data_IF_051272639226
#
_entry.id   IF_051272639226
#
_cell.length_a   1.000
_cell.length_b   1.000
_cell.length_c   1.000
_cell.angle_alpha   90.00
_cell.angle_beta   90.00
_cell.angle_gamma   90.00
#
_symmetry.space_group_name_H-M   'P 1'
#
loop_
_entity.id
_entity.type
_entity.pdbx_description
1 polymer ?
#
# COMPACT_ATOMS: atom_id res chain seq x y z
N UNK A 1 -12.00 5.11 0.42
CA UNK A 1 -12.28 5.44 1.66
C UNK A 1 -13.99 5.29 2.20
N UNK A 2 -14.67 4.88 2.96
CA UNK A 2 -15.86 4.72 3.11
C UNK A 2 -16.01 5.37 4.11
N UNK A 3 -17.43 5.38 4.29
CA UNK A 3 -17.99 6.85 5.54
C UNK A 3 -19.49 7.11 5.21
N UNK A 4 -19.83 7.51 6.05
CA UNK A 4 -21.55 8.56 6.02
C UNK A 4 -21.03 10.34 6.10
N UNK A 5 -22.02 10.83 5.38
CA UNK A 5 -21.87 12.07 5.41
C UNK A 5 -22.28 12.78 6.92
N UNK A 6 -22.95 12.16 7.50
CA UNK A 6 -23.74 12.37 9.13
C UNK A 6 -23.17 11.26 9.65
N UNK A 7 -21.93 12.84 10.64
CA UNK A 7 -21.48 12.20 11.64
C UNK A 7 -22.19 11.17 12.99
N UNK A 8 -23.30 11.45 12.86
CA UNK A 8 -24.48 10.37 14.07
C UNK A 8 -24.25 9.15 13.62
N UNK A 9 -24.14 8.75 12.18
CA UNK A 9 -24.10 7.70 10.90
C UNK A 9 -22.83 6.70 11.91
N UNK A 10 -22.59 5.49 12.35
CA UNK A 10 -21.16 4.72 12.45
C UNK A 10 -21.89 3.52 12.58
N UNK A 11 -21.01 2.49 12.12
CA UNK A 11 -20.90 1.27 12.29
C UNK A 11 -20.90 0.76 13.97
N UNK A 12 -22.01 -0.43 13.98
CA UNK A 12 -21.72 -0.74 15.75
C UNK A 12 -20.35 -1.09 16.29
N UNK A 13 -19.35 -1.71 15.72
CA UNK A 13 -18.26 -2.10 15.62
C UNK A 13 -17.17 -1.96 14.65
N UNK A 14 -15.94 -2.03 14.85
CA UNK A 14 -15.16 -1.79 14.57
C UNK A 14 -15.21 -2.85 13.35
N UNK A 15 -14.92 -4.01 13.93
CA UNK A 15 -15.10 -5.36 12.86
C UNK A 15 -16.24 -5.06 12.02
N UNK A 16 -16.76 -4.39 11.94
CA UNK A 16 -18.26 -4.16 10.97
C UNK A 16 -17.61 -2.98 10.01
N UNK A 17 -16.38 -1.58 10.61
CA UNK A 17 -16.35 -0.68 10.13
C UNK A 17 -15.22 -0.82 9.43
N UNK A 18 -14.34 -1.33 9.88
CA UNK A 18 -13.12 -1.09 9.34
C UNK A 18 -12.76 -1.73 7.42
N UNK A 19 -11.85 -0.64 7.31
CA UNK A 19 -11.75 -0.67 5.69
C UNK A 19 -11.12 -1.96 5.33
N UNK A 20 -11.02 -3.08 5.72
CA UNK A 20 -10.82 -4.34 5.36
C UNK A 20 -12.20 -4.73 5.11
N UNK A 21 -13.05 -4.50 5.56
CA UNK A 21 -14.69 -5.66 5.99
C UNK A 21 -15.09 -4.13 4.61
N UNK A 22 -15.24 -3.26 4.99
CA UNK A 22 -16.10 -2.09 3.89
C UNK A 22 -15.27 -1.47 2.61
N UNK A 23 -14.42 -0.92 2.87
CA UNK A 23 -13.89 -0.04 1.44
C UNK A 23 -13.13 -1.25 1.01
N UNK A 24 -12.47 -2.89 0.84
CA UNK A 24 -11.42 -3.43 0.29
C UNK A 24 -11.92 -4.33 -0.78
N UNK A 25 -13.26 -4.87 0.01
CA UNK A 25 -13.93 -5.38 -1.50
C UNK A 25 -14.73 -4.50 -2.44
N UNK A 26 -14.80 -3.28 -2.05
CA UNK A 26 -15.49 -2.96 -3.04
C UNK A 26 -13.59 -2.63 -4.28
N UNK A 27 -12.89 -1.77 -3.76
CA UNK A 27 -11.59 -1.48 -4.25
C UNK A 27 -11.45 -3.21 -5.06
N UNK A 28 -11.72 -3.84 -4.74
CA UNK A 28 -11.53 -5.51 -5.13
C UNK A 28 -12.34 -5.63 -6.45
N UNK A 29 -13.14 -5.28 -6.39
CA UNK A 29 -14.34 -5.43 -7.80
C UNK A 29 -14.20 -4.37 -8.47
N UNK A 30 -13.85 -2.89 -8.01
CA UNK A 30 -13.13 -1.90 -9.06
C UNK A 30 -11.57 -2.60 -9.90
N UNK A 31 -10.80 -2.73 -8.93
CA UNK A 31 -9.40 -3.43 -9.87
C UNK A 31 -9.42 -4.57 -10.60
N UNK A 32 -10.71 -5.24 -10.23
CA UNK A 32 -11.18 -6.72 -11.84
C UNK A 32 -11.68 -6.03 -12.75
N UNK A 33 -12.59 -5.27 -12.33
CA UNK A 33 -13.22 -4.18 -13.40
C UNK A 33 -12.18 -3.63 -14.72
N UNK A 34 -11.23 -2.93 -13.67
CA UNK A 34 -10.12 -2.20 -14.58
C UNK A 34 -9.31 -3.15 -15.17
N UNK A 35 -8.75 -4.65 -15.04
CA UNK A 35 -7.59 -5.16 -15.30
C UNK A 35 -8.50 -5.99 -16.64
N UNK A 36 -10.17 -6.28 -16.31
CA UNK A 36 -11.02 -6.68 -17.61
C UNK A 36 -10.93 -5.69 -18.97
N UNK A 37 -10.81 -4.17 -18.27
CA UNK A 37 -11.11 -3.23 -19.85
C UNK A 37 -9.46 -3.17 -19.96
N UNK A 38 -9.32 -4.33 -21.33
CA UNK A 38 -8.13 -4.13 -21.54
C UNK A 38 -7.57 -2.54 -22.74
N UNK A 39 -8.18 -1.48 -22.45
CA UNK A 39 -8.02 -0.38 -23.19
C UNK A 39 -7.23 0.51 -22.11
N UNK A 40 -7.13 0.02 -20.90
CA UNK A 40 -6.71 1.22 -20.00
C UNK A 40 -5.41 1.27 -19.71
N UNK A 41 -4.64 -0.17 -20.57
CA UNK A 41 -3.10 -0.29 -19.81
C UNK A 41 -2.82 -0.76 -18.71
N UNK A 42 -3.44 -1.16 -18.23
CA UNK A 42 -3.26 -1.30 -16.52
C UNK A 42 -3.08 -3.00 -16.55
N UNK A 43 -1.90 -3.21 -15.91
CA UNK A 43 -1.77 -5.29 -16.23
C UNK A 43 -1.26 -5.59 -14.83
N UNK A 44 -2.50 -6.70 -14.18
CA UNK A 44 -1.88 -7.23 -12.90
C UNK A 44 -0.21 -7.65 -12.74
N UNK A 45 0.31 -7.92 -13.98
CA UNK A 45 1.58 -8.33 -13.96
C UNK A 45 2.88 -6.88 -13.76
N UNK A 46 2.07 -6.26 -14.04
CA UNK A 46 3.31 -4.72 -14.34
C UNK A 46 3.95 -4.55 -12.63
N UNK A 47 5.51 -4.73 -13.02
CA UNK A 47 6.23 -4.66 -11.78
C UNK A 47 6.93 -2.95 -11.75
N UNK A 48 6.98 -2.69 -10.46
CA UNK A 48 7.97 -1.67 -10.51
C UNK A 48 9.32 -1.58 -10.39
N UNK A 49 9.90 -0.69 -10.68
CA UNK A 49 11.59 -1.01 -10.99
C UNK A 49 12.02 -0.54 -9.64
N UNK A 50 12.82 -1.59 -9.00
CA UNK A 50 13.63 -0.40 -7.68
C UNK A 50 14.22 0.92 -7.50
N UNK A 51 14.07 1.71 -6.87
CA UNK A 51 14.37 2.80 -6.62
C UNK A 51 16.45 2.33 -6.91
N UNK A 52 16.19 3.67 -7.90
CA UNK A 52 17.94 3.18 -7.84
C UNK A 52 18.84 3.63 -6.05
N UNK A 53 18.34 4.75 -6.00
CA UNK A 53 18.91 4.91 -4.35
C UNK A 53 19.06 4.38 -2.99
N UNK A 54 18.21 2.88 -3.85
CA UNK A 54 17.71 1.90 -2.73
C UNK A 54 18.40 0.61 -2.61
N UNK A 55 19.36 0.46 -3.64
CA UNK A 55 19.58 -0.97 -4.46
C UNK A 55 20.46 -1.69 -3.60
N UNK A 56 21.04 -0.74 -2.90
CA UNK A 56 21.88 -1.12 -1.46
C UNK A 56 21.12 -1.26 -0.33
N UNK A 57 19.86 -1.55 0.16
CA UNK A 57 19.27 -1.56 1.14
C UNK A 57 18.21 -2.94 1.42
N UNK A 58 19.07 -3.45 2.46
CA UNK A 58 18.38 -4.65 2.52
C UNK A 58 17.17 -4.68 3.33
N UNK A 59 15.67 -4.93 2.26
CA UNK A 59 14.37 -5.02 2.99
C UNK A 59 13.81 -6.27 3.30
N UNK A 60 14.96 -7.45 3.60
CA UNK A 60 14.43 -8.55 3.92
C UNK A 60 14.37 -8.70 5.70
N UNK A 61 13.27 -8.59 6.22
CA UNK A 61 12.97 -8.69 7.99
C UNK A 61 13.43 -10.14 8.49
N UNK A 62 14.18 -11.15 7.41
CA UNK A 62 13.97 -12.26 7.91
C UNK A 62 15.44 -12.28 7.39
N UNK A 63 16.81 -11.69 7.13
CA UNK A 63 17.90 -11.81 6.91
C UNK A 63 18.10 -11.34 8.63
N UNK A 64 19.48 -12.34 8.66
CA UNK A 64 20.23 -12.16 10.17
C UNK A 64 21.24 -11.22 9.96
N UNK A 65 20.94 -9.64 10.76
CA UNK A 65 21.63 -8.92 10.79
C UNK A 65 22.89 -8.91 10.89
N UNK A 66 23.88 -9.63 10.41
CA UNK A 66 25.52 -9.04 10.51
C UNK A 66 25.98 -7.83 10.33
N UNK A 67 26.34 -7.48 11.76
CA UNK A 67 27.03 -5.94 12.61
C UNK A 67 27.11 -5.32 11.57
N UNK A 68 26.96 -4.23 10.69
CA UNK A 68 27.24 -3.37 9.99
C UNK A 68 26.72 -2.08 10.50
N UNK A 69 27.23 -1.29 11.48
CA UNK A 69 27.29 -0.17 11.68
C UNK A 69 27.59 0.93 10.53
N UNK A 70 26.16 0.78 9.96
CA UNK A 70 25.91 2.43 8.69
C UNK A 70 24.66 3.32 9.15
N UNK A 71 25.42 4.15 9.76
CA UNK A 71 24.15 5.67 10.28
C UNK A 71 23.85 5.42 8.92
N UNK A 72 22.62 5.38 8.85
CA UNK A 72 21.58 5.93 7.66
C UNK A 72 21.70 7.20 7.91
N UNK A 73 22.29 8.27 7.41
CA UNK A 73 22.10 9.53 7.10
C UNK A 73 20.70 9.83 6.47
N UNK A 74 19.48 9.69 6.38
CA UNK A 74 18.28 9.67 6.17
C UNK A 74 18.03 11.02 5.84
N UNK A 75 18.05 12.21 4.71
CA UNK A 75 17.92 13.51 4.73
C UNK A 75 16.94 13.96 4.90
N UNK A 76 16.13 14.79 5.71
CA UNK A 76 14.90 15.58 5.65
C UNK A 76 13.86 15.83 4.39
N UNK A 77 15.18 16.24 3.31
CA UNK A 77 14.54 16.27 1.65
C UNK A 77 13.89 15.04 0.90
N UNK A 78 14.19 14.19 1.14
CA UNK A 78 13.76 12.51 0.85
C UNK A 78 12.62 12.04 1.15
N UNK A 79 11.83 12.80 1.86
CA UNK A 79 10.35 12.88 2.28
C UNK A 79 9.66 13.44 1.84
N UNK A 80 10.09 15.09 1.04
CA UNK A 80 8.96 15.99 0.73
C UNK A 80 9.06 16.31 -1.24
#
# INVERSE_FOLDING_TARGET
WVGAEDRSVRFQTIGMGQGANMALPIYAIFLDKVFKDGKLGVNPTDSWDKPLRLSNVNLDCDAKLENQNNQLEVSEDDFF
#
